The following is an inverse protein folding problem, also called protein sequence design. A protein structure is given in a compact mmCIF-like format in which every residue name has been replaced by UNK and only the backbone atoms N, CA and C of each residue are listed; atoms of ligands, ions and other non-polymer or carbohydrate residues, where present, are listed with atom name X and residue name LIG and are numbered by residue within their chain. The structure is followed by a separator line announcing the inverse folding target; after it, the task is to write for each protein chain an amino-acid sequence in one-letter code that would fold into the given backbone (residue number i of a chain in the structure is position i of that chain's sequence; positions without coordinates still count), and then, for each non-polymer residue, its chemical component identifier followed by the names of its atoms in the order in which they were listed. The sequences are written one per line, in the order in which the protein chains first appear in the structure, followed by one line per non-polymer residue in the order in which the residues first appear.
data_IF_544209779523
#
_entry.id   IF_544209779523
#
_cell.length_a   1.000
_cell.length_b   1.000
_cell.length_c   1.000
_cell.angle_alpha   90.00
_cell.angle_beta   90.00
_cell.angle_gamma   90.00
#
_symmetry.space_group_name_H-M   'P 1'
#
loop_
_entity.id
_entity.type
_entity.pdbx_description
1 polymer ?
#
# COMPACT_ATOMS: atom_id res chain seq x y z
N UNK A 1 25.47 5.42 8.76
CA UNK A 1 25.92 4.41 7.76
C UNK A 1 26.90 4.98 6.31
N UNK A 2 27.75 4.22 5.80
CA UNK A 2 28.18 4.29 4.47
C UNK A 2 26.78 4.34 3.18
N UNK A 3 26.20 5.00 2.78
CA UNK A 3 25.45 4.50 1.93
C UNK A 3 25.47 4.36 1.01
N UNK A 4 26.78 4.76 0.38
CA UNK A 4 27.27 4.22 -0.98
C UNK A 4 27.47 2.48 -0.93
N UNK A 5 28.46 2.34 0.24
CA UNK A 5 28.79 0.83 0.49
C UNK A 5 27.44 -0.23 0.94
N UNK A 6 26.67 0.28 1.02
CA UNK A 6 24.90 -0.43 1.47
C UNK A 6 24.35 -0.76 0.31
N UNK A 7 24.12 0.53 -0.62
CA UNK A 7 23.77 0.32 -1.72
C UNK A 7 24.40 -0.62 -3.27
N UNK A 8 25.98 0.08 -2.79
CA UNK A 8 26.67 -1.34 -3.93
C UNK A 8 26.33 -3.12 -3.29
N UNK A 9 26.41 -3.41 -2.15
CA UNK A 9 25.80 -4.74 -1.70
C UNK A 9 24.40 -5.29 -1.79
N UNK A 10 23.63 -4.26 -1.39
CA UNK A 10 22.11 -4.48 -1.64
C UNK A 10 21.57 -4.68 -3.06
N UNK A 11 22.59 -3.72 -4.12
CA UNK A 11 22.22 -3.67 -5.54
C UNK A 11 23.66 -4.73 -6.17
N UNK A 12 24.27 -5.59 -5.51
CA UNK A 12 25.46 -6.31 -6.11
C UNK A 12 26.02 -5.38 -7.06
N UNK A 13 26.74 -4.09 -7.25
CA UNK A 13 27.47 -3.40 -8.08
C UNK A 13 28.64 -2.30 -7.17
N UNK A 14 29.34 -1.77 -8.48
CA UNK A 14 30.58 -1.77 -8.01
C UNK A 14 30.63 -0.29 -6.57
N UNK A 15 31.04 0.11 -5.94
CA UNK A 15 30.83 1.06 -5.02
C UNK A 15 30.96 2.78 -6.01
N UNK A 16 32.32 2.49 -6.68
CA UNK A 16 32.18 3.66 -7.45
C UNK A 16 31.06 4.01 -8.67
N UNK A 17 30.51 2.79 -9.20
CA UNK A 17 29.18 2.93 -9.97
C UNK A 17 27.94 4.00 -9.23
N UNK A 18 27.83 3.08 -8.19
CA UNK A 18 26.89 3.84 -6.89
C UNK A 18 27.13 5.77 -6.85
N UNK A 19 28.31 5.64 -6.63
CA UNK A 19 29.02 7.14 -6.34
C UNK A 19 28.56 7.94 -7.69
N UNK A 20 29.11 7.54 -9.26
CA UNK A 20 28.94 8.16 -10.21
C UNK A 20 27.05 8.23 -10.44
N UNK A 21 26.15 7.35 -10.43
CA UNK A 21 25.07 7.68 -10.56
C UNK A 21 24.12 8.27 -9.51
N UNK A 22 24.75 8.11 -7.54
CA UNK A 22 24.16 9.22 -7.17
C UNK A 22 24.74 11.27 -7.51
N UNK A 23 25.98 10.99 -7.58
CA UNK A 23 26.37 12.45 -7.99
C UNK A 23 25.45 12.79 -9.31
N UNK A 24 25.11 11.72 -10.49
CA UNK A 24 24.38 12.61 -11.54
C UNK A 24 22.54 12.44 -11.17
N UNK A 25 22.22 12.22 -9.87
CA UNK A 25 21.21 11.88 -9.58
C UNK A 25 21.24 13.87 -8.77
N UNK A 26 22.28 13.45 -7.97
CA UNK A 26 21.99 14.63 -7.08
C UNK A 26 22.38 16.14 -7.61
N UNK A 27 22.78 16.07 -9.13
CA UNK A 27 22.67 16.82 -10.22
C UNK A 27 21.37 17.35 -10.96
N UNK A 28 20.60 16.80 -10.35
CA UNK A 28 19.36 16.71 -11.15
C UNK A 28 18.96 15.74 -12.76
N UNK A 29 20.09 14.99 -12.80
CA UNK A 29 20.13 13.74 -14.21
C UNK A 29 18.51 12.88 -13.85
N UNK A 30 17.30 12.78 -14.52
CA UNK A 30 16.62 11.86 -14.81
C UNK A 30 17.34 10.55 -15.03
N UNK A 31 16.70 9.04 -14.68
CA UNK A 31 17.18 8.00 -14.61
C UNK A 31 17.29 7.67 -16.22
N UNK A 32 15.97 7.97 -17.36
CA UNK A 32 16.39 7.66 -18.36
C UNK A 32 17.49 8.63 -18.98
N UNK A 33 18.08 9.42 -18.74
CA UNK A 33 18.82 10.49 -19.33
C UNK A 33 20.19 9.70 -18.86
N UNK A 34 20.18 9.34 -17.34
CA UNK A 34 21.35 8.68 -16.99
C UNK A 34 21.88 7.71 -17.65
N UNK A 35 20.53 6.80 -17.76
CA UNK A 35 20.79 5.62 -18.43
C UNK A 35 21.11 5.29 -20.44
N UNK A 36 20.90 6.48 -20.37
CA UNK A 36 20.91 6.58 -21.83
C UNK A 36 22.33 7.29 -22.37
N UNK A 37 22.43 8.63 -21.51
CA UNK A 37 23.46 9.31 -22.12
C UNK A 37 24.95 9.38 -21.15
N UNK A 38 24.81 8.65 -19.84
CA UNK A 38 25.97 8.47 -19.05
C UNK A 38 26.36 7.31 -18.65
N UNK A 39 25.52 5.94 -19.94
CA UNK A 39 26.12 4.79 -19.35
C UNK A 39 27.61 4.63 -18.82
N UNK A 40 28.84 5.48 -19.67
CA UNK A 40 30.10 4.69 -19.32
C UNK A 40 30.37 5.69 -17.75
N UNK A 41 29.92 6.73 -17.43
CA UNK A 41 30.23 7.04 -16.03
C UNK A 41 29.30 6.12 -14.96
N UNK A 42 28.54 5.32 -15.51
CA UNK A 42 27.92 4.43 -14.24
C UNK A 42 28.73 2.70 -14.72
N UNK A 43 29.35 2.41 -15.74
CA UNK A 43 29.78 1.58 -15.74
C UNK A 43 28.43 1.13 -17.04
N UNK A 44 27.49 1.62 -17.59
CA UNK A 44 26.71 0.41 -17.72
C UNK A 44 25.45 0.36 -17.50
N UNK A 45 24.92 0.81 -16.13
CA UNK A 45 23.76 0.11 -15.32
C UNK A 45 22.98 0.76 -16.34
N UNK A 46 22.26 -0.38 -16.03
CA UNK A 46 20.57 -0.51 -16.54
C UNK A 46 19.22 0.38 -16.16
N UNK A 47 18.66 0.72 -16.67
CA UNK A 47 17.15 1.82 -16.04
C UNK A 47 16.87 0.87 -14.62
N UNK A 48 16.58 -0.14 -14.91
CA UNK A 48 15.89 -1.06 -13.84
C UNK A 48 16.88 -0.66 -12.26
N UNK A 49 18.29 -0.79 -12.23
CA UNK A 49 19.39 -0.64 -11.18
C UNK A 49 19.65 0.62 -10.70
N UNK A 50 19.36 1.74 -11.51
CA UNK A 50 19.38 2.66 -11.36
C UNK A 50 17.81 3.89 -10.71
N UNK A 51 16.49 2.99 -11.32
CA UNK A 51 15.75 3.39 -10.43
C UNK A 51 15.67 3.03 -8.87
N UNK A 52 15.74 1.34 -8.96
CA UNK A 52 15.92 0.55 -7.25
C UNK A 52 17.09 1.30 -6.72
N UNK A 53 18.26 1.97 -7.16
CA UNK A 53 19.51 2.92 -6.81
C UNK A 53 18.75 4.34 -6.27
N UNK A 54 17.51 5.00 -7.12
CA UNK A 54 17.18 6.35 -6.26
C UNK A 54 16.05 6.08 -5.35
N UNK A 55 15.21 5.35 -5.34
CA UNK A 55 14.27 4.98 -4.56
C UNK A 55 15.03 4.11 -3.30
N UNK A 56 15.95 3.44 -3.20
CA UNK A 56 16.73 3.41 -2.30
C UNK A 56 17.73 4.26 -1.55
N UNK A 57 18.31 5.40 -2.06
CA UNK A 57 19.12 6.18 -1.50
C UNK A 57 18.49 7.30 -0.88
N UNK A 58 17.21 7.29 -1.55
CA UNK A 58 15.87 8.61 -0.71
C UNK A 58 15.93 8.15 0.69
N UNK A 59 15.30 6.45 0.53
CA UNK A 59 14.86 5.90 1.72
C UNK A 59 15.94 6.08 2.95
N UNK A 60 17.49 5.85 2.61
CA UNK A 60 18.59 5.89 3.07
C UNK A 60 18.98 7.02 3.80
N UNK A 61 18.97 8.06 2.65
CA UNK A 61 19.11 9.40 3.34
C UNK A 61 17.63 10.12 4.35
N UNK A 62 17.01 9.49 4.05
CA UNK A 62 15.72 9.56 5.59
C UNK A 62 15.66 8.91 6.52
N UNK A 63 16.39 7.94 6.49
CA UNK A 63 16.89 6.81 7.64
C UNK A 63 18.26 8.24 8.51
N UNK A 64 19.39 7.97 7.73
CA UNK A 64 20.44 9.24 8.46
C UNK A 64 19.52 10.34 8.77
N UNK A 65 18.76 11.34 8.11
CA UNK A 65 17.95 12.59 8.60
C UNK A 65 17.14 12.13 9.83
N UNK A 66 16.88 10.77 9.52
CA UNK A 66 15.37 10.78 10.95
C UNK A 66 16.58 10.50 12.22
N UNK A 67 17.49 9.32 11.64
CA UNK A 67 18.67 9.07 13.09
C UNK A 67 19.15 10.81 13.70
N UNK A 68 19.93 11.61 13.18
CA UNK A 68 19.99 13.06 13.48
C UNK A 68 18.93 13.68 14.55
N UNK A 69 17.75 13.75 13.85
CA UNK A 69 16.63 14.26 14.61
C UNK A 69 16.46 13.98 15.87
N UNK A 70 16.18 12.55 15.94
CA UNK A 70 16.30 11.80 16.81
C UNK A 70 17.01 11.78 17.79
N UNK A 71 18.61 12.23 17.68
CA UNK A 71 19.92 12.22 18.39
C UNK A 71 19.62 13.89 18.98
N UNK A 72 19.18 14.50 18.34
CA UNK A 72 18.88 16.32 18.61
C UNK A 72 18.05 16.21 19.42
N UNK A 73 16.87 16.00 19.54
CA UNK A 73 15.65 15.85 20.48
C UNK A 73 15.88 15.28 21.51
N UNK A 74 16.79 13.96 21.72
CA UNK A 74 17.31 13.56 23.05
C UNK A 74 18.14 14.07 23.97
N UNK A 75 19.25 14.32 22.95
CA UNK A 75 20.16 15.41 23.71
C UNK A 75 20.32 16.39 24.20
N UNK A 76 18.51 17.23 23.54
CA UNK A 76 18.04 18.44 24.09
C UNK A 76 17.49 18.52 25.03
N UNK A 77 17.10 17.12 25.83
CA UNK A 77 16.52 16.33 26.99
C UNK A 77 17.55 15.81 28.02
N UNK A 78 19.23 16.24 27.30
CA UNK A 78 20.26 15.38 28.70
C UNK A 78 20.01 14.52 28.87
N UNK A 79 19.55 13.45 27.84
CA UNK A 79 19.68 12.21 28.24
C UNK A 79 20.43 11.06 27.22
N UNK A 80 21.26 11.60 26.53
CA UNK A 80 21.79 11.01 24.92
C UNK A 80 22.81 10.66 25.78
N UNK A 81 23.25 9.17 26.20
CA UNK A 81 24.42 8.69 26.56
C UNK A 81 24.91 8.10 25.68
N UNK A 82 26.52 7.61 25.27
CA UNK A 82 27.49 7.59 24.13
C UNK A 82 26.55 5.83 23.76
N UNK A 83 26.21 5.39 24.59
CA UNK A 83 26.15 3.78 24.26
C UNK A 83 24.38 4.11 23.44
N UNK A 84 23.33 4.98 23.60
CA UNK A 84 22.57 5.58 23.16
C UNK A 84 22.49 5.79 21.67
N UNK A 85 23.82 6.73 21.37
CA UNK A 85 23.70 7.56 20.34
C UNK A 85 24.91 6.17 19.19
N UNK A 86 25.29 5.75 20.04
CA UNK A 86 26.23 4.36 19.23
C UNK A 86 25.06 3.12 18.82
N UNK A 87 23.73 3.12 19.69
CA UNK A 87 22.42 1.83 18.82
C UNK A 87 21.81 2.84 18.00
N UNK A 88 21.35 4.42 18.15
CA UNK A 88 20.84 5.05 17.26
C UNK A 88 21.57 4.70 15.79
N UNK A 89 22.88 5.02 15.55
CA UNK A 89 23.75 5.16 14.36
C UNK A 89 23.94 3.68 14.27
N UNK A 90 23.80 2.71 14.65
CA UNK A 90 23.83 1.56 14.45
C UNK A 90 22.48 1.00 13.58
N UNK A 91 21.62 1.48 14.14
CA UNK A 91 20.24 1.18 13.50
C UNK A 91 19.83 0.81 12.09
N UNK A 92 19.27 -0.31 11.36
CA UNK A 92 19.42 -0.29 10.17
C UNK A 92 17.93 0.34 9.38
N UNK A 93 16.75 0.30 10.17
CA UNK A 93 15.57 0.82 9.98
C UNK A 93 14.79 1.63 10.74
N UNK A 94 13.76 1.96 9.88
CA UNK A 94 13.27 3.31 10.99
C UNK A 94 12.32 2.80 12.08
N UNK A 95 12.29 1.88 12.11
CA UNK A 95 11.63 1.08 12.80
C UNK A 95 12.45 1.02 13.92
N UNK A 96 13.52 0.59 14.22
CA UNK A 96 14.69 0.55 15.38
C UNK A 96 15.03 1.57 15.65
N UNK A 97 15.06 3.13 14.76
CA UNK A 97 14.82 4.27 15.45
C UNK A 97 13.99 4.73 16.26
N UNK A 98 12.76 4.48 15.50
CA UNK A 98 11.65 4.67 16.09
C UNK A 98 11.41 4.12 18.01
N UNK A 99 11.38 3.11 17.51
CA UNK A 99 11.48 2.02 18.68
C UNK A 99 12.93 2.23 19.94
N UNK A 100 14.02 2.64 19.76
CA UNK A 100 15.08 3.91 20.82
C UNK A 100 14.53 4.90 20.84
N UNK A 101 13.57 5.80 19.95
CA UNK A 101 13.30 7.15 20.23
C UNK A 101 11.75 7.21 21.27
N UNK A 102 11.00 6.04 21.34
CA UNK A 102 10.28 5.42 21.98
C UNK A 102 10.19 6.01 23.19
N UNK A 103 11.23 5.86 24.61
CA UNK A 103 11.18 6.40 25.78
C UNK A 103 11.06 8.15 26.16
N UNK A 104 11.50 8.96 25.25
CA UNK A 104 12.17 10.36 24.77
C UNK A 104 11.14 10.81 23.76
N UNK A 105 10.09 10.33 23.40
CA UNK A 105 8.73 10.94 22.87
C UNK A 105 7.88 11.97 23.64
N UNK A 106 7.80 12.82 23.31
CA UNK A 106 6.46 13.48 24.25
C UNK A 106 5.37 12.51 23.89
N UNK A 107 4.84 12.38 25.53
CA UNK A 107 3.50 11.58 25.21
C UNK A 107 1.93 12.32 25.71
N UNK A 108 1.17 11.80 24.93
CA UNK A 108 0.22 12.21 25.57
C UNK A 108 -0.30 11.59 27.25
N UNK A 109 -1.08 12.43 28.26
CA UNK A 109 -0.89 12.27 29.16
C UNK A 109 -1.36 10.57 30.00
N UNK A 110 -0.41 9.50 30.10
CA UNK A 110 -0.49 8.55 30.52
C UNK A 110 -0.96 8.37 32.20
N UNK A 111 -1.22 6.85 31.98
CA UNK A 111 -1.94 6.42 33.42
C UNK A 111 -0.43 6.46 34.41
N UNK A 112 0.87 5.76 33.53
CA UNK A 112 2.36 6.10 34.35
C UNK A 112 2.66 7.56 34.73
N UNK A 113 2.32 8.72 33.64
CA UNK A 113 2.94 10.19 33.92
C UNK A 113 2.25 10.38 34.72
N UNK A 114 0.09 10.46 35.39
CA UNK A 114 -0.21 9.97 36.28
C UNK A 114 0.38 9.77 37.34
N UNK A 115 0.98 8.61 37.73
CA UNK A 115 1.38 7.94 38.44
C UNK A 115 2.40 8.47 39.13
N UNK A 116 3.53 8.85 38.23
CA UNK A 116 4.65 9.83 38.51
C UNK A 116 4.54 11.03 39.12
N UNK A 117 3.40 11.80 38.81
CA UNK A 117 2.56 12.73 39.21
C UNK A 117 2.66 13.04 40.72
N UNK A 118 1.50 11.66 41.03
CA UNK A 118 1.37 11.60 42.10
C UNK A 118 2.60 10.83 43.46
N UNK A 119 3.56 10.83 42.39
CA UNK A 119 4.50 10.07 43.27
C UNK A 119 4.75 9.17 43.92
N UNK A 120 4.38 7.78 43.00
CA UNK A 120 4.67 6.38 42.76
C UNK A 120 5.54 6.01 42.37
N UNK A 121 6.59 6.83 41.57
CA UNK A 121 8.02 6.04 41.24
C UNK A 121 8.38 5.25 42.06
N UNK A 122 9.46 6.17 43.01
CA UNK A 122 10.01 5.08 44.34
C UNK A 122 9.42 3.86 44.48
N UNK A 123 8.12 3.57 44.91
CA UNK A 123 7.44 2.66 44.49
C UNK A 123 7.47 1.09 43.88
N UNK A 124 7.26 1.58 42.56
CA UNK A 124 7.52 1.41 41.22
C UNK A 124 9.28 0.71 41.34
N UNK A 125 10.29 1.54 41.48
CA UNK A 125 11.36 0.84 41.86
C UNK A 125 11.91 -0.18 43.12
N UNK A 126 11.08 0.11 43.70
CA UNK A 126 10.80 -0.61 45.06
C UNK A 126 10.36 -2.23 44.66
N UNK A 127 9.24 -2.25 43.79
CA UNK A 127 8.50 -3.18 43.39
C UNK A 127 10.03 -4.48 42.43
N UNK A 128 10.40 -3.04 41.57
CA UNK A 128 11.05 -4.37 40.49
C UNK A 128 12.64 -4.54 41.44
N UNK A 129 13.22 -3.99 42.83
CA UNK A 129 14.42 -4.65 43.59
C UNK A 129 14.19 -5.77 43.79
N UNK A 130 13.03 -6.57 43.38
CA UNK A 130 12.68 -7.89 43.84
C UNK A 130 12.87 -8.49 45.61
N UNK A 131 13.49 -7.44 46.39
CA UNK A 131 13.69 -8.03 47.57
C UNK A 131 12.96 -7.76 49.10
N UNK A 132 11.03 -7.65 48.63
CA UNK A 132 10.60 -7.65 49.86
C UNK A 132 10.27 -8.33 50.13
N UNK A 133 10.61 -7.83 51.82
CA UNK A 133 10.36 -9.67 52.77
C UNK A 133 9.02 -9.25 53.55
N UNK A 134 8.02 -8.29 53.19
CA UNK A 134 6.47 -8.00 53.70
C UNK A 134 5.33 -8.23 52.23
N UNK A 135 4.53 -8.53 52.60
CA UNK A 135 3.39 -8.04 51.92
C UNK A 135 3.48 -6.19 50.85
N UNK A 136 3.48 -6.04 49.59
CA UNK A 136 3.17 -5.13 48.85
C UNK A 136 2.72 -3.48 50.03
N UNK A 137 1.39 -3.85 50.08
CA UNK A 137 0.62 -3.54 51.04
C UNK A 137 1.06 -2.62 52.31
N UNK A 138 1.98 -3.10 52.85
CA UNK A 138 2.76 -2.42 53.97
C UNK A 138 3.91 -0.95 53.66
N UNK A 139 4.47 -1.66 52.60
CA UNK A 139 5.10 -0.53 51.85
C UNK A 139 4.27 0.73 51.13
N UNK A 140 3.03 0.02 50.69
CA UNK A 140 2.61 0.85 49.75
C UNK A 140 1.84 1.67 50.50
N UNK A 141 1.10 1.45 51.56
CA UNK A 141 0.80 2.27 52.83
C UNK A 141 1.17 3.75 53.15
N UNK A 142 2.49 4.29 52.74
CA UNK A 142 3.65 5.14 53.38
C UNK A 142 3.61 6.35 51.57
N UNK A 143 2.35 5.32 50.62
CA UNK A 143 2.45 6.56 49.47
C UNK A 143 1.21 6.52 49.15
N UNK A 144 -0.03 6.43 50.42
CA UNK A 144 -1.47 6.79 50.68
C UNK A 144 -1.73 8.04 50.74
N UNK A 145 -2.16 8.66 49.95
CA UNK A 145 -2.25 10.34 50.07
C UNK A 145 -3.34 10.80 49.18
N UNK A 146 -4.49 11.56 49.98
CA UNK A 146 -5.97 11.84 49.81
C UNK A 146 -5.15 12.95 48.69
N UNK A 147 -4.76 14.24 48.94
CA UNK A 147 -3.94 15.35 48.20
C UNK A 147 -3.58 14.92 46.58
N UNK A 148 -2.85 13.80 46.30
CA UNK A 148 -2.50 12.88 45.46
C UNK A 148 -2.87 12.29 44.53
N UNK A 149 -4.51 12.23 45.58
CA UNK A 149 -5.55 11.43 44.75
C UNK A 149 -5.33 9.76 45.10
N UNK A 150 -4.24 9.67 45.76
CA UNK A 150 -4.37 7.97 46.05
C UNK A 150 -4.77 7.81 47.43
N UNK A 151 -6.05 6.63 46.89
CA UNK A 151 -7.06 6.51 48.21
C UNK A 151 -6.54 5.50 49.09
N UNK A 152 -5.87 3.96 48.57
CA UNK A 152 -5.60 3.03 49.05
C UNK A 152 -4.32 2.23 48.85
N UNK A 153 -3.96 1.80 49.64
CA UNK A 153 -2.54 0.63 48.97
C UNK A 153 -2.45 0.10 47.64
N UNK A 154 -3.57 -0.49 47.34
CA UNK A 154 -4.17 -0.95 45.99
C UNK A 154 -3.44 0.33 44.96
N UNK A 155 -4.91 0.99 45.11
CA UNK A 155 -3.99 2.26 43.57
C UNK A 155 -2.64 2.72 43.99
N UNK A 156 -1.76 2.56 45.23
CA UNK A 156 -0.82 2.89 44.70
C UNK A 156 0.02 1.84 43.82
N UNK A 157 -0.34 0.40 44.23
CA UNK A 157 0.49 -0.48 43.84
C UNK A 157 -0.25 -0.75 42.46
N UNK A 158 -1.54 -0.04 41.79
CA UNK A 158 -2.07 -0.46 40.51
C UNK A 158 -1.08 1.25 39.60
N UNK A 159 -0.72 2.23 40.38
CA UNK A 159 -0.51 3.28 39.80
C UNK A 159 1.35 3.13 39.49
N UNK A 160 1.98 1.97 40.64
CA UNK A 160 2.96 1.45 40.29
C UNK A 160 3.59 0.45 39.25
N UNK A 161 2.26 -0.26 38.96
CA UNK A 161 2.19 -1.33 37.96
C UNK A 161 2.45 -0.48 36.24
N UNK A 162 1.42 0.42 36.71
CA UNK A 162 1.72 1.10 35.57
C UNK A 162 2.85 2.15 34.97
N UNK A 163 3.48 2.38 35.76
CA UNK A 163 4.99 3.24 35.47
C UNK A 163 5.18 1.35 35.04
N UNK A 164 5.63 0.85 35.72
CA UNK A 164 6.53 -0.84 35.62
C UNK A 164 5.79 -0.89 33.79
N UNK A 165 4.57 -0.99 33.42
CA UNK A 165 4.42 -1.81 32.44
C UNK A 165 4.69 -0.78 30.98
N UNK A 166 4.87 1.00 31.26
CA UNK A 166 5.18 1.80 30.35
C UNK A 166 6.63 1.39 30.48
N UNK A 167 7.26 1.32 31.05
CA UNK A 167 8.84 1.51 31.10
C UNK A 167 9.14 0.21 30.15
N UNK A 168 8.55 -0.89 30.56
CA UNK A 168 8.50 -2.41 29.64
C UNK A 168 8.20 -2.40 28.10
N UNK A 169 7.02 -1.41 27.41
CA UNK A 169 6.22 -1.28 26.76
C UNK A 169 7.29 -0.65 25.73
N UNK A 170 8.07 0.65 26.11
CA UNK A 170 8.85 1.10 25.85
C UNK A 170 10.65 0.81 25.34
N UNK A 171 10.69 -0.60 26.12
CA UNK A 171 11.89 -1.29 25.79
C UNK A 171 12.01 -1.98 24.27
N UNK A 172 13.09 -1.36 23.50
CA UNK A 172 13.31 -1.28 22.34
C UNK A 172 13.56 -3.23 21.94
N UNK A 173 14.51 -3.80 23.16
CA UNK A 173 14.60 -4.84 22.77
C UNK A 173 13.30 -6.07 23.27
N UNK A 174 12.61 -5.76 23.84
CA UNK A 174 11.53 -6.93 24.01
C UNK A 174 10.53 -6.25 22.64
N UNK A 175 10.16 -5.20 22.37
CA UNK A 175 9.84 -4.74 20.88
C UNK A 175 10.09 -5.86 19.82
N UNK A 176 11.35 -5.74 19.94
CA UNK A 176 11.93 -6.37 18.48
C UNK A 176 11.86 -7.75 18.60
N UNK A 177 11.82 -8.49 19.57
CA UNK A 177 11.86 -9.55 19.99
C UNK A 177 10.26 -9.80 19.63
N UNK A 178 9.24 -9.51 20.36
CA UNK A 178 7.92 -9.66 20.00
C UNK A 178 7.52 -9.47 18.82
N UNK A 179 8.15 -8.49 18.21
CA UNK A 179 7.32 -7.89 16.10
C UNK A 179 8.31 -9.48 15.75
N UNK A 180 9.66 -9.81 16.17
CA UNK A 180 9.75 -11.14 15.42
C UNK A 180 9.64 -12.32 15.63
N UNK A 181 9.11 -12.56 16.78
CA UNK A 181 8.10 -13.56 17.14
C UNK A 181 6.53 -13.67 16.68
N UNK A 182 5.73 -12.54 16.66
CA UNK A 182 4.62 -12.70 16.20
C UNK A 182 5.06 -12.75 14.51
N UNK A 183 5.89 -12.07 13.72
CA UNK A 183 6.09 -12.33 12.29
C UNK A 183 6.27 -13.71 11.98
N UNK A 184 7.07 -14.61 12.32
CA UNK A 184 7.41 -15.83 12.79
C UNK A 184 6.73 -16.89 12.73
N UNK A 185 5.63 -16.65 13.68
CA UNK A 185 4.69 -17.68 14.65
C UNK A 185 3.28 -17.55 14.50
N UNK A 186 2.73 -15.56 14.45
CA UNK A 186 1.70 -15.48 14.60
C UNK A 186 0.77 -15.55 13.25
N UNK A 187 -0.40 -15.91 13.20
CA UNK A 187 -1.62 -16.02 12.31
C UNK A 187 -2.47 -14.59 12.13
N UNK A 188 -2.37 -14.17 10.58
CA UNK A 188 -3.52 -13.09 10.41
C UNK A 188 -5.04 -13.96 10.32
N UNK A 189 -6.14 -13.50 10.87
CA UNK A 189 -7.10 -14.08 11.18
C UNK A 189 -7.99 -12.91 10.47
N UNK A 190 -9.18 -13.52 9.48
CA UNK A 190 -10.50 -12.68 9.70
C UNK A 190 -11.82 -13.46 10.22
N UNK A 191 -12.49 -12.62 10.19
CA UNK A 191 -13.74 -12.75 10.99
C UNK A 191 -14.92 -11.95 10.25
N UNK A 192 -16.14 -12.57 9.79
CA UNK A 192 -17.15 -11.64 9.09
C UNK A 192 -17.80 -11.53 10.02
N UNK A 193 -18.32 -9.62 10.25
CA UNK A 193 -18.96 -9.34 11.41
C UNK A 193 -20.94 -9.61 10.92
N UNK A 194 -21.12 -9.92 9.64
CA UNK A 194 -22.69 -11.04 9.58
C UNK A 194 -22.17 -11.73 8.62
N UNK A 195 -22.16 -13.15 9.50
CA UNK A 195 -21.71 -14.42 8.59
C UNK A 195 -23.19 -14.62 7.72
N UNK A 196 -23.91 -14.33 7.58
CA UNK A 196 -25.72 -14.57 6.64
C UNK A 196 -25.62 -13.30 5.43
N UNK A 197 -24.65 -12.48 5.55
CA UNK A 197 -24.72 -11.23 4.44
C UNK A 197 -23.69 -11.93 3.44
N UNK A 198 -24.82 -12.17 1.80
CA UNK A 198 -23.74 -13.03 0.75
C UNK A 198 -22.74 -11.62 0.18
N UNK A 199 -21.42 -11.89 0.54
CA UNK A 199 -20.37 -10.98 -0.42
C UNK A 199 -19.19 -11.48 -0.46
N UNK A 200 -18.85 -10.35 -1.82
CA UNK A 200 -17.57 -10.82 -2.55
C UNK A 200 -16.93 -11.94 -1.51
N UNK A 201 -16.73 -11.45 -0.28
CA UNK A 201 -15.47 -12.01 0.77
C UNK A 201 -15.96 -13.53 1.55
N UNK A 202 -16.54 -13.81 1.04
CA UNK A 202 -17.23 -15.11 1.66
C UNK A 202 -15.72 -16.32 2.19
N UNK A 203 -14.79 -16.02 1.07
CA UNK A 203 -14.06 -17.42 1.27
C UNK A 203 -12.73 -16.38 2.68
N UNK A 204 -13.45 -15.38 2.89
CA UNK A 204 -12.42 -14.92 4.30
C UNK A 204 -13.22 -14.68 5.54
N UNK A 205 -14.60 -15.28 5.54
CA UNK A 205 -15.10 -15.09 6.81
C UNK A 205 -15.08 -15.52 7.35
N UNK A 206 -14.23 -17.02 7.73
CA UNK A 206 -13.06 -17.37 8.62
C UNK A 206 -12.30 -18.24 8.29
N UNK A 207 -11.14 -17.29 7.97
CA UNK A 207 -9.77 -17.49 7.61
C UNK A 207 -8.89 -16.99 8.12
N UNK A 208 -7.62 -18.06 8.17
CA UNK A 208 -6.22 -17.86 9.28
C UNK A 208 -5.21 -18.58 8.28
N UNK A 209 -4.07 -17.82 8.05
CA UNK A 209 -3.12 -18.03 7.73
C UNK A 209 -1.98 -17.57 8.00
N UNK A 210 -0.69 -18.06 8.03
CA UNK A 210 0.62 -17.58 9.23
C UNK A 210 0.75 -16.19 8.31
N UNK A 211 1.45 -15.06 9.06
CA UNK A 211 2.07 -13.80 9.04
C UNK A 211 3.12 -14.00 7.34
N UNK A 212 4.09 -14.89 8.18
CA UNK A 212 5.06 -14.87 7.30
C UNK A 212 4.56 -15.46 5.96
N UNK A 213 3.51 -15.94 5.81
CA UNK A 213 3.62 -16.85 4.27
C UNK A 213 2.23 -16.34 3.93
N UNK A 214 1.84 -15.09 4.18
CA UNK A 214 0.66 -14.34 4.10
C UNK A 214 0.67 -13.79 2.36
N UNK A 215 0.00 -13.73 1.39
CA UNK A 215 -0.38 -13.48 0.11
C UNK A 215 -0.43 -12.29 0.03
N UNK A 216 -0.16 -11.32 -0.81
CA UNK A 216 -0.30 -10.00 -1.09
C UNK A 216 -1.52 -9.63 -1.17
N UNK A 217 -2.19 -10.59 -2.52
CA UNK A 217 -3.38 -10.54 -2.84
C UNK A 217 -4.58 -10.44 -1.95
N UNK A 218 -4.27 -11.80 -0.83
CA UNK A 218 -5.05 -12.07 0.27
C UNK A 218 -5.14 -10.68 1.25
N UNK A 219 -4.24 -10.12 1.73
CA UNK A 219 -3.94 -8.99 2.47
C UNK A 219 -5.04 -8.01 1.63
N UNK A 220 -4.69 -7.41 0.70
CA UNK A 220 -5.48 -6.92 -0.03
C UNK A 220 -6.66 -6.61 -0.33
N UNK A 221 -7.01 -7.80 -0.30
CA UNK A 221 -8.77 -8.34 0.06
C UNK A 221 -9.04 -8.29 1.51
N UNK A 222 -8.53 -8.46 2.21
CA UNK A 222 -9.04 -8.86 3.72
C UNK A 222 -8.83 -7.08 4.39
N UNK A 223 -8.09 -6.32 3.67
CA UNK A 223 -7.90 -4.91 3.96
C UNK A 223 -9.31 -4.56 3.79
N UNK A 224 -9.50 -4.31 2.20
CA UNK A 224 -10.73 -4.10 1.54
C UNK A 224 -12.00 -4.30 1.84
N UNK A 225 -12.30 -5.84 2.58
CA UNK A 225 -13.42 -6.21 3.34
C UNK A 225 -13.63 -5.46 4.33
N UNK A 226 -12.50 -5.72 5.28
CA UNK A 226 -12.46 -4.31 7.01
C UNK A 226 -12.75 -2.84 6.26
N UNK A 227 -12.05 -2.26 5.34
CA UNK A 227 -12.57 -0.93 5.15
C UNK A 227 -14.00 -0.96 4.71
N UNK A 228 -14.43 -1.70 3.88
CA UNK A 228 -16.22 -1.62 3.61
C UNK A 228 -16.97 -2.44 4.74
N UNK A 229 -15.97 -2.50 5.84
CA UNK A 229 -17.36 -3.22 7.16
C UNK A 229 -17.96 -4.46 7.14
N UNK A 230 -17.59 -5.15 5.89
CA UNK A 230 -17.58 -6.66 6.06
C UNK A 230 -17.02 -7.36 6.66
N UNK A 231 -15.53 -7.27 7.20
CA UNK A 231 -14.66 -8.32 7.51
C UNK A 231 -14.32 -7.60 9.17
N UNK A 232 -13.57 -8.58 9.57
CA UNK A 232 -12.58 -7.79 11.06
C UNK A 232 -11.16 -8.74 10.83
N UNK A 233 -10.14 -8.13 10.88
CA UNK A 233 -9.22 -8.79 10.49
C UNK A 233 -8.15 -8.32 11.58
N UNK A 234 -7.72 -9.24 12.76
CA UNK A 234 -6.65 -9.53 13.86
C UNK A 234 -5.26 -10.10 13.70
N UNK A 235 -4.23 -9.75 13.76
CA UNK A 235 -3.03 -10.68 14.12
C UNK A 235 -3.23 -11.50 15.49
N UNK A 236 -3.41 -12.93 15.72
CA UNK A 236 -3.19 -13.59 16.54
C UNK A 236 -1.61 -14.28 16.97
N UNK A 237 -1.16 -13.41 17.47
CA UNK A 237 0.38 -13.47 18.12
C UNK A 237 0.07 -14.59 19.19
N UNK A 238 1.79 -14.98 19.71
CA UNK A 238 1.80 -16.42 20.45
C UNK A 238 2.05 -16.12 21.91
N UNK A 239 1.07 -15.45 22.62
CA UNK A 239 0.86 -15.29 23.73
C UNK A 239 1.70 -15.40 24.67
N UNK A 240 1.40 -16.79 25.19
CA UNK A 240 2.48 -17.76 26.25
C UNK A 240 4.09 -17.30 25.95
N UNK A 241 4.64 -17.85 24.68
CA UNK A 241 5.64 -17.45 24.42
C UNK A 241 6.27 -15.58 24.78
N UNK A 242 5.10 -14.82 24.05
CA UNK A 242 5.60 -13.62 24.35
C UNK A 242 5.80 -13.09 26.05
N UNK A 243 4.93 -13.40 26.82
CA UNK A 243 4.79 -13.55 28.33
C UNK A 243 5.58 -14.36 28.97
N UNK A 244 6.30 -15.50 28.41
CA UNK A 244 7.31 -15.98 29.25
C UNK A 244 8.44 -15.11 29.22
N UNK A 245 8.37 -14.40 27.84
CA UNK A 245 9.93 -14.22 27.66
C UNK A 245 9.65 -12.57 28.40
N UNK A 246 9.08 -11.51 28.60
CA UNK A 246 8.67 -10.83 29.30
C UNK A 246 8.81 -10.97 30.88
N UNK A 247 8.26 -11.70 31.58
CA UNK A 247 8.46 -12.56 32.91
C UNK A 247 10.05 -12.73 33.00
N UNK A 248 10.43 -13.35 32.09
CA UNK A 248 11.66 -13.69 32.88
C UNK A 248 12.86 -12.04 32.07
N UNK A 249 12.38 -10.93 31.52
CA UNK A 249 12.94 -9.66 31.66
C UNK A 249 12.58 -9.06 32.66
N UNK A 250 11.79 -9.21 33.28
CA UNK A 250 11.72 -8.76 34.49
C UNK A 250 12.08 -8.87 36.00
N UNK A 251 11.56 -10.62 35.96
CA UNK A 251 11.88 -11.24 37.04
C UNK A 251 12.98 -11.98 37.34
N UNK A 252 13.87 -11.27 38.02
CA UNK A 252 15.79 -11.69 38.20
C UNK A 252 15.52 -12.52 39.39
N UNK A 253 14.60 -12.41 39.89
CA UNK A 253 14.64 -13.35 41.65
C UNK A 253 13.21 -13.85 41.96
N UNK A 254 12.98 -14.83 42.36
CA UNK A 254 11.49 -15.18 43.10
C UNK A 254 11.17 -14.44 44.21
N UNK A 255 9.93 -13.66 44.54
CA UNK A 255 9.74 -13.44 45.61
C UNK A 255 8.71 -13.35 46.06
N UNK A 256 7.81 -14.21 46.65
CA UNK A 256 6.07 -13.97 47.13
C UNK A 256 5.67 -13.24 46.80
N UNK A 257 5.96 -11.95 47.29
CA UNK A 257 5.62 -10.65 47.42
C UNK A 257 5.75 -9.31 46.26
N UNK A 258 6.81 -9.96 45.69
CA UNK A 258 6.63 -8.85 44.19
C UNK A 258 6.30 -9.62 42.85
N UNK A 259 6.92 -11.08 42.78
CA UNK A 259 6.72 -11.87 41.82
C UNK A 259 5.27 -11.79 41.30
N UNK A 260 3.98 -11.97 41.93
CA UNK A 260 2.33 -12.43 41.07
C UNK A 260 2.22 -10.58 41.09
N UNK A 261 2.70 -9.49 41.43
CA UNK A 261 2.81 -8.32 40.62
C UNK A 261 3.78 -8.20 39.47
N UNK A 262 4.68 -8.43 39.48
CA UNK A 262 5.56 -8.25 38.21
C UNK A 262 5.21 -9.22 37.21
N UNK A 263 4.50 -10.46 37.32
CA UNK A 263 3.61 -11.08 36.15
C UNK A 263 2.41 -10.54 35.65
N UNK A 264 1.40 -9.84 36.36
CA UNK A 264 0.53 -9.12 36.37
C UNK A 264 0.84 -7.59 35.24
N UNK A 265 2.24 -7.33 35.71
CA UNK A 265 2.79 -5.82 34.85
C UNK A 265 3.05 -6.59 33.34
N UNK A 266 3.64 -7.88 32.86
CA UNK A 266 3.95 -8.25 32.13
C UNK A 266 2.79 -8.36 31.01
N UNK A 267 1.96 -8.71 31.83
CA UNK A 267 0.51 -9.26 31.14
C UNK A 267 -0.22 -7.83 30.81
N UNK A 268 -0.19 -6.81 31.54
CA UNK A 268 -0.73 -5.75 30.93
C UNK A 268 -0.31 -4.66 30.28
N UNK A 269 1.31 -4.68 30.39
CA UNK A 269 2.39 -4.21 29.17
C UNK A 269 2.16 -4.98 27.83
N UNK A 270 2.07 -6.30 27.68
CA UNK A 270 2.18 -6.39 26.41
C UNK A 270 0.58 -6.07 25.75
N UNK A 271 -0.86 -6.64 26.65
CA UNK A 271 -1.94 -6.53 25.85
C UNK A 271 -2.32 -5.41 25.77
N UNK A 272 -2.35 -4.33 26.56
CA UNK A 272 -2.72 -2.95 26.93
C UNK A 272 -1.73 -2.06 25.64
N UNK A 273 -0.45 -2.12 26.07
CA UNK A 273 0.73 -1.28 25.42
C UNK A 273 1.41 -2.06 23.96
N UNK A 274 1.65 -3.48 24.11
CA UNK A 274 3.08 -3.63 22.60
C UNK A 274 2.17 -4.17 22.02
N UNK A 275 1.30 -5.28 22.27
CA UNK A 275 0.65 -6.00 21.46
C UNK A 275 -0.21 -5.62 20.27
N UNK A 276 -1.22 -4.43 20.40
CA UNK A 276 -1.67 -3.46 19.65
C UNK A 276 -0.57 -2.58 19.04
N UNK A 277 0.45 -2.00 19.65
CA UNK A 277 0.77 -1.34 18.67
C UNK A 277 1.94 -1.98 17.60
N UNK A 278 2.26 -3.39 17.70
CA UNK A 278 3.19 -4.36 17.28
C UNK A 278 2.34 -4.85 16.07
N UNK A 279 0.78 -5.22 16.49
CA UNK A 279 0.22 -5.75 15.18
C UNK A 279 0.34 -4.80 14.30
N UNK A 280 -0.54 -3.26 14.56
CA UNK A 280 -0.76 -2.32 13.46
C UNK A 280 0.56 -2.06 12.80
N UNK A 281 2.00 -2.03 13.70
CA UNK A 281 3.16 -2.10 12.55
C UNK A 281 3.40 -3.29 11.75
N UNK A 282 2.84 -4.73 12.30
CA UNK A 282 3.05 -5.76 11.31
C UNK A 282 2.10 -5.64 9.95
N UNK A 283 0.94 -5.23 10.40
CA UNK A 283 -0.77 -4.93 8.98
C UNK A 283 -0.04 -3.90 8.13
N UNK A 284 0.66 -2.96 8.64
CA UNK A 284 1.24 -1.82 7.74
C UNK A 284 1.87 -2.56 6.73
N UNK A 285 3.20 -2.80 7.19
CA UNK A 285 4.34 -3.82 6.79
C UNK A 285 3.63 -4.60 5.59
N UNK A 286 3.08 -5.65 6.07
CA UNK A 286 2.06 -6.44 5.27
C UNK A 286 1.34 -6.26 4.23
N UNK A 287 0.60 -4.72 4.50
CA UNK A 287 0.33 -3.84 3.35
C UNK A 287 1.32 -3.01 2.46
N UNK A 288 2.15 -2.70 2.78
CA UNK A 288 2.67 -1.83 1.92
C UNK A 288 3.84 -2.42 1.47
N UNK A 289 3.88 -4.09 1.65
CA UNK A 289 4.47 -5.37 0.85
C UNK A 289 3.32 -5.87 -0.15
N UNK A 290 2.30 -6.03 0.04
CA UNK A 290 1.27 -6.04 -0.69
C UNK A 290 1.05 -5.02 -1.67
N UNK A 291 0.90 -3.57 -1.51
CA UNK A 291 0.67 -3.10 -2.42
C UNK A 291 1.82 -2.68 -3.38
N UNK A 292 3.32 -2.52 -3.18
CA UNK A 292 4.15 -2.87 -4.00
C UNK A 292 4.57 -3.92 -5.04
N UNK A 293 4.08 -4.73 -4.52
CA UNK A 293 3.81 -6.15 -5.02
C UNK A 293 2.86 -5.91 -6.11
N UNK A 294 1.70 -5.40 -6.03
CA UNK A 294 0.34 -4.67 -6.91
C UNK A 294 0.91 -4.19 -7.57
N UNK A 295 1.66 -2.89 -6.92
CA UNK A 295 2.56 -2.16 -8.32
C UNK A 295 3.19 -2.42 -9.37
N UNK A 296 3.62 -3.41 -9.27
CA UNK A 296 4.81 -3.93 -10.10
C UNK A 296 4.14 -4.49 -11.14
N UNK A 297 3.15 -5.75 -10.74
CA UNK A 297 2.09 -6.01 -11.59
C UNK A 297 1.33 -5.05 -12.73
N UNK A 298 0.94 -4.32 -11.61
CA UNK A 298 0.32 -3.14 -12.60
C UNK A 298 1.04 -1.72 -13.69
N UNK A 299 2.69 -1.93 -13.30
CA UNK A 299 3.61 -1.43 -13.68
C UNK A 299 3.65 -2.43 -15.03
N UNK A 300 3.78 -3.34 -15.10
CA UNK A 300 4.09 -4.23 -16.23
C UNK A 300 2.69 -4.75 -17.37
N UNK A 301 1.67 -4.58 -16.94
CA UNK A 301 0.49 -4.52 -17.45
C UNK A 301 0.20 -3.23 -18.39
N UNK A 302 0.65 -1.98 -17.51
CA UNK A 302 0.39 -0.67 -18.08
C UNK A 302 1.93 -0.95 -19.57
N UNK A 303 3.00 -1.06 -18.96
CA UNK A 303 3.80 -1.37 -20.25
C UNK A 303 3.45 -1.91 -21.12
N UNK A 304 2.52 -3.36 -20.84
CA UNK A 304 2.51 -4.24 -21.78
C UNK A 304 1.53 -3.02 -22.80
N UNK A 305 0.55 -2.73 -22.34
CA UNK A 305 -0.80 -2.17 -23.30
C UNK A 305 0.19 -0.59 -23.72
N UNK A 306 0.63 -0.33 -23.44
CA UNK A 306 1.58 0.93 -23.88
C UNK A 306 2.29 0.54 -25.01
N UNK A 307 3.33 -0.69 -25.39
CA UNK A 307 3.77 -1.08 -26.12
C UNK A 307 3.11 -1.91 -27.25
N UNK A 308 2.59 -1.75 -26.75
CA UNK A 308 1.40 -2.63 -28.13
C UNK A 308 1.74 -2.02 -29.47
N UNK A 309 1.48 -2.84 -30.84
CA UNK A 309 2.16 -2.15 -31.77
C UNK A 309 1.22 -1.81 -32.37
N UNK A 310 1.43 -0.40 -32.90
CA UNK A 310 0.75 0.45 -33.42
C UNK A 310 0.18 -0.22 -35.33
N UNK A 311 -1.19 0.02 -35.35
CA UNK A 311 -1.70 -0.70 -36.78
C UNK A 311 -2.12 1.01 -37.75
N UNK A 312 -0.96 1.80 -38.15
CA UNK A 312 -0.85 3.02 -38.97
C UNK A 312 -1.78 2.95 -40.31
N UNK A 313 -2.26 3.41 -40.83
CA UNK A 313 -2.44 4.07 -42.10
C UNK A 313 -3.77 3.32 -42.57
N UNK A 314 -4.72 3.09 -41.52
CA UNK A 314 -5.96 2.02 -41.62
C UNK A 314 -7.12 3.20 -41.01
N UNK A 315 -8.35 3.40 -41.92
CA UNK A 315 -9.29 3.82 -41.72
C UNK A 315 -9.75 3.22 -40.17
N UNK A 316 -10.41 3.64 -39.04
CA UNK A 316 -10.96 2.86 -38.21
C UNK A 316 -12.11 3.37 -37.96
N UNK A 317 -13.13 1.92 -37.78
CA UNK A 317 -14.65 2.45 -36.77
C UNK A 317 -13.90 1.88 -35.34
N UNK A 318 -13.99 2.54 -34.55
CA UNK A 318 -14.58 2.61 -32.90
C UNK A 318 -15.80 2.52 -32.57
N UNK A 319 -16.05 1.34 -31.99
CA UNK A 319 -17.50 1.06 -31.23
C UNK A 319 -17.19 0.66 -30.19
N UNK A 320 -17.53 1.98 -29.03
CA UNK A 320 -17.64 1.73 -27.76
C UNK A 320 -19.22 0.89 -27.40
N UNK A 321 -19.16 -0.33 -27.23
CA UNK A 321 -20.09 -1.01 -26.40
C UNK A 321 -21.00 -0.81 -25.16
N UNK A 322 -22.47 -1.02 -25.79
CA UNK A 322 -23.61 -0.73 -24.34
C UNK A 322 -24.43 -1.43 -24.86
N UNK A 323 -25.62 -1.55 -23.51
CA UNK A 323 -26.83 -1.81 -23.53
C UNK A 323 -27.81 -0.70 -23.98
N UNK A 324 -28.00 -0.14 -22.62
CA UNK A 324 -29.67 1.03 -22.76
C UNK A 324 -28.76 2.15 -23.57
N UNK A 325 -27.83 2.54 -23.12
CA UNK A 325 -27.69 4.01 -23.32
C UNK A 325 -27.00 3.96 -25.43
N UNK A 326 -27.19 2.65 -25.86
CA UNK A 326 -26.32 2.27 -27.54
C UNK A 326 -25.07 2.28 -27.52
N UNK A 327 -24.95 1.50 -28.24
CA UNK A 327 -23.11 1.52 -29.01
C UNK A 327 -23.14 2.84 -29.88
N UNK A 328 -21.80 3.58 -29.31
CA UNK A 328 -21.39 4.95 -30.17
C UNK A 328 -20.18 4.31 -30.77
N UNK A 329 -20.49 4.66 -32.01
CA UNK A 329 -19.37 4.99 -33.12
C UNK A 329 -18.96 5.92 -33.69
N UNK A 330 -17.50 5.74 -33.69
CA UNK A 330 -16.89 7.20 -34.78
C UNK A 330 -15.63 6.29 -35.52
N UNK A 331 -15.61 7.19 -36.48
CA UNK A 331 -14.90 7.00 -38.12
C UNK A 331 -13.22 7.67 -37.86
N UNK A 332 -12.53 7.01 -37.91
CA UNK A 332 -11.11 8.17 -37.77
C UNK A 332 -10.18 7.56 -38.86
N UNK A 333 -10.02 8.56 -39.95
CA UNK A 333 -9.11 8.44 -41.13
C UNK A 333 -8.00 7.97 -41.06
N UNK A 334 -6.77 7.73 -41.40
CA UNK A 334 -5.51 6.65 -41.62
C UNK A 334 -4.52 7.41 -40.94
N UNK A 335 -4.86 9.20 -40.35
CA UNK A 335 -3.91 9.76 -39.32
C UNK A 335 -5.05 10.58 -38.05
N UNK A 336 -6.03 9.65 -37.79
CA UNK A 336 -6.72 9.76 -36.55
C UNK A 336 -7.54 11.00 -36.73
N UNK A 337 -7.96 12.11 -37.31
CA UNK A 337 -9.04 12.32 -37.60
C UNK A 337 -10.08 12.03 -37.72
N UNK A 338 -11.19 12.53 -36.83
CA UNK A 338 -12.79 12.53 -36.78
C UNK A 338 -13.27 12.88 -38.23
N UNK A 339 -13.83 11.44 -38.65
CA UNK A 339 -14.77 11.70 -39.88
C UNK A 339 -16.59 11.92 -39.69
N UNK A 340 -16.72 11.08 -39.01
CA UNK A 340 -18.39 10.64 -38.30
C UNK A 340 -18.21 10.21 -36.82
N UNK A 341 -19.66 10.33 -36.28
CA UNK A 341 -19.73 9.53 -35.79
C UNK A 341 -21.74 9.54 -35.45
N UNK A 342 -21.75 8.07 -34.66
CA UNK A 342 -22.99 7.91 -34.33
C UNK A 342 -23.38 7.02 -33.35
N UNK A 343 -24.72 6.93 -33.06
CA UNK A 343 -24.99 6.06 -32.01
C UNK A 343 -26.15 4.92 -32.61
N UNK A 344 -26.00 3.76 -32.16
CA UNK A 344 -26.86 2.92 -32.58
C UNK A 344 -27.62 1.88 -31.45
N UNK A 345 -28.44 1.16 -31.73
CA UNK A 345 -29.16 -0.32 -30.64
C UNK A 345 -28.95 -1.45 -31.16
N UNK A 346 -27.64 -1.93 -31.63
CA UNK A 346 -28.27 -3.33 -31.69
C UNK A 346 -28.57 -4.41 -30.90
N UNK A 347 -28.11 -4.11 -29.63
CA UNK A 347 -28.06 -4.79 -28.22
C UNK A 347 -29.50 -4.58 -27.37
N UNK A 348 -29.56 -5.17 -26.11
CA UNK A 348 -30.79 -5.19 -25.23
C UNK A 348 -30.35 -3.69 -24.70
N UNK A 349 -31.83 -3.28 -24.66
CA UNK A 349 -33.18 -3.91 -24.50
C UNK A 349 -33.64 -3.66 -25.91
N UNK A 350 -33.08 -2.94 -27.13
CA UNK A 350 -33.92 -2.25 -28.41
C UNK A 350 -33.72 -3.00 -29.04
N UNK A 351 -32.53 -4.11 -29.36
CA UNK A 351 -32.22 -5.08 -30.44
C UNK A 351 -32.63 -4.87 -32.04
N UNK A 352 -32.23 -3.52 -31.92
CA UNK A 352 -32.26 -3.25 -33.61
C UNK A 352 -31.00 -3.38 -34.76
N UNK A 353 -31.23 -5.07 -34.38
CA UNK A 353 -29.69 -5.77 -35.18
C UNK A 353 -29.63 -4.73 -36.64
N UNK A 354 -30.78 -5.25 -37.70
CA UNK A 354 -30.77 -4.83 -38.95
C UNK A 354 -30.53 -2.98 -39.45
N UNK A 355 -31.06 -2.57 -38.65
CA UNK A 355 -30.95 -0.96 -38.79
C UNK A 355 -29.15 -0.90 -38.34
N UNK A 356 -28.79 -1.09 -37.19
CA UNK A 356 -27.45 -0.92 -36.75
C UNK A 356 -27.03 -2.12 -38.27
N UNK A 357 -27.09 -2.67 -38.74
CA UNK A 357 -26.50 -3.25 -40.07
C UNK A 357 -26.35 -2.41 -41.14
N UNK A 358 -27.58 -2.10 -41.25
CA UNK A 358 -27.57 -0.96 -42.70
C UNK A 358 -26.26 0.55 -42.36
N UNK A 359 -26.68 1.03 -40.95
CA UNK A 359 -25.44 2.30 -40.70
C UNK A 359 -24.48 2.06 -40.96
N UNK A 360 -23.75 0.39 -40.39
CA UNK A 360 -22.79 -0.02 -40.47
C UNK A 360 -22.12 -0.11 -42.20
N UNK A 361 -22.95 -0.37 -42.80
CA UNK A 361 -22.49 -0.87 -44.05
C UNK A 361 -22.66 0.80 -44.91
N UNK A 362 -23.53 1.64 -44.95
CA UNK A 362 -23.28 2.81 -45.09
C UNK A 362 -22.20 3.59 -44.49
N UNK A 363 -21.51 3.27 -43.67
CA UNK A 363 -19.67 3.92 -42.63
C UNK A 363 -18.67 3.32 -43.50
N UNK A 364 -18.76 1.99 -43.59
CA UNK A 364 -17.91 1.24 -44.49
C UNK A 364 -17.69 1.85 -45.56
N UNK A 365 -18.73 1.53 -46.55
CA UNK A 365 -18.88 1.77 -47.85
C UNK A 365 -18.31 3.70 -48.41
N UNK A 366 -18.66 4.08 -47.43
CA UNK A 366 -18.77 5.70 -47.40
C UNK A 366 -17.24 6.03 -47.14
N UNK A 367 -16.81 5.65 -46.04
CA UNK A 367 -15.18 6.16 -45.50
C UNK A 367 -14.26 4.98 -45.88
N UNK A 368 -14.56 3.97 -46.14
CA UNK A 368 -14.00 3.00 -46.83
C UNK A 368 -13.10 2.10 -45.56
N UNK A 369 -13.91 1.91 -44.25
CA UNK A 369 -13.54 1.45 -43.53
C UNK A 369 -12.70 0.13 -43.70
N UNK A 370 -11.25 -0.18 -42.76
CA UNK A 370 -10.63 -1.32 -43.43
C UNK A 370 -10.36 -2.66 -41.73
N UNK A 371 -10.86 -1.41 -41.19
CA UNK A 371 -10.98 -1.84 -39.25
C UNK A 371 -11.92 -1.63 -38.32
N UNK A 372 -12.53 -2.68 -37.64
CA UNK A 372 -13.28 -2.17 -36.66
C UNK A 372 -12.54 -2.51 -35.09
N UNK A 373 -12.26 -1.40 -34.34
CA UNK A 373 -11.96 -1.22 -33.23
C UNK A 373 -13.13 -1.51 -32.16
N UNK A 374 -13.36 -2.82 -31.62
CA UNK A 374 -14.52 -3.05 -30.05
C UNK A 374 -13.80 -2.62 -29.10
N UNK A 375 -14.03 -2.20 -28.49
CA UNK A 375 -14.34 -2.27 -26.68
C UNK A 375 -14.74 -3.16 -26.16
N UNK A 376 -13.80 -4.07 -25.12
CA UNK A 376 -13.74 -5.09 -24.27
C UNK A 376 -14.50 -4.52 -23.17
N UNK A 377 -15.60 -3.93 -23.16
CA UNK A 377 -16.31 -3.38 -22.17
C UNK A 377 -17.97 -4.57 -21.74
N UNK A 378 -18.92 -3.35 -21.75
CA UNK A 378 -20.33 -4.11 -21.72
C UNK A 378 -20.87 -4.48 -22.37
N UNK A 379 -21.83 -5.34 -22.84
CA UNK A 379 -22.19 -5.37 -24.01
C UNK A 379 -21.04 -5.98 -25.18
N UNK A 380 -19.88 -6.23 -24.81
CA UNK A 380 -18.67 -6.48 -25.97
C UNK A 380 -18.81 -7.73 -26.70
N UNK A 381 -19.34 -8.84 -26.19
CA UNK A 381 -19.52 -9.95 -26.94
C UNK A 381 -21.35 -10.09 -27.92
N UNK A 382 -22.32 -9.17 -27.22
CA UNK A 382 -23.20 -8.79 -28.07
C UNK A 382 -22.77 -8.37 -29.42
N UNK A 383 -21.92 -7.38 -28.89
CA UNK A 383 -21.59 -6.58 -30.23
C UNK A 383 -20.71 -6.82 -31.33
N UNK A 384 -19.75 -7.77 -30.86
CA UNK A 384 -18.87 -8.57 -31.59
C UNK A 384 -19.83 -9.83 -32.36
N UNK A 385 -20.88 -10.56 -32.13
CA UNK A 385 -21.60 -11.29 -32.74
C UNK A 385 -22.27 -10.70 -33.89
N UNK A 386 -22.61 -9.32 -33.78
CA UNK A 386 -23.57 -8.45 -34.70
C UNK A 386 -22.30 -8.44 -35.85
N UNK A 387 -21.34 -7.83 -35.63
CA UNK A 387 -19.96 -7.71 -36.42
C UNK A 387 -19.75 -8.27 -37.24
N UNK A 388 -19.79 -9.72 -36.45
CA UNK A 388 -19.40 -11.13 -37.18
C UNK A 388 -20.30 -11.70 -38.04
N UNK A 389 -20.96 -11.40 -37.67
CA UNK A 389 -22.29 -11.30 -39.12
C UNK A 389 -22.41 -10.44 -40.25
N UNK A 390 -22.21 -9.11 -39.75
CA UNK A 390 -22.61 -8.02 -41.02
C UNK A 390 -21.23 -8.16 -41.79
N UNK A 391 -19.87 -9.07 -40.82
CA UNK A 391 -18.87 -9.26 -41.93
C UNK A 391 -19.13 -10.20 -42.81
N UNK A 392 -19.95 -11.74 -42.63
CA UNK A 392 -20.43 -12.11 -43.81
C UNK A 392 -21.25 -11.70 -45.06
N UNK A 393 -21.57 -10.16 -44.75
CA UNK A 393 -22.63 -10.43 -45.72
C UNK A 393 -22.15 -8.90 -46.43
N UNK A 394 -21.30 -8.57 -46.41
CA UNK A 394 -20.90 -7.61 -46.82
C UNK A 394 -19.61 -7.46 -48.15
N UNK A 395 -19.29 -7.70 -48.99
CA UNK A 395 -18.28 -7.71 -49.81
C UNK A 395 -16.81 -7.06 -49.68
N UNK A 396 -17.09 -5.98 -48.44
CA UNK A 396 -15.95 -5.40 -48.46
C UNK A 396 -14.64 -6.26 -47.45
N UNK A 397 -13.45 -6.09 -47.29
CA UNK A 397 -12.45 -6.75 -46.54
C UNK A 397 -12.32 -5.89 -45.26
N UNK A 398 -13.08 -6.07 -44.65
CA UNK A 398 -13.38 -5.70 -43.59
C UNK A 398 -12.77 -6.79 -42.15
N UNK A 399 -11.80 -5.58 -41.30
CA UNK A 399 -11.23 -7.04 -39.95
C UNK A 399 -11.95 -6.29 -38.84
N UNK A 400 -12.10 -7.14 -37.73
CA UNK A 400 -12.12 -6.62 -36.16
C UNK A 400 -11.04 -6.85 -35.33
N UNK A 401 -11.07 -6.02 -34.15
CA UNK A 401 -9.89 -6.51 -33.17
C UNK A 401 -10.37 -5.61 -32.60
N UNK A 402 -10.65 -6.68 -30.88
CA UNK A 402 -11.20 -6.40 -29.48
C UNK A 402 -9.78 -5.03 -29.06
N UNK A 403 -10.28 -4.20 -28.38
CA UNK A 403 -9.49 -3.22 -27.79
C UNK A 403 -9.45 -3.20 -26.78
N UNK A 404 -8.42 -3.04 -25.42
CA UNK A 404 -9.09 -2.64 -23.89
C UNK A 404 -9.72 -1.31 -24.04
N UNK A 405 -10.38 -0.84 -23.31
CA UNK A 405 -11.32 0.10 -23.14
C UNK A 405 -10.79 1.13 -21.74
N UNK A 406 -9.90 0.33 -20.84
CA UNK A 406 -9.66 1.09 -19.80
C UNK A 406 -8.96 2.41 -20.13
N UNK A 407 -9.48 3.43 -19.18
CA UNK A 407 -9.69 4.64 -19.09
C UNK A 407 -10.31 5.53 -20.09
N UNK A 408 -11.21 5.08 -21.09
CA UNK A 408 -11.30 5.93 -22.33
C UNK A 408 -12.74 6.28 -21.59
N UNK A 409 -13.53 6.37 -20.54
CA UNK A 409 -14.47 7.28 -20.30
C UNK A 409 -13.84 8.16 -19.13
N UNK A 410 -12.52 7.74 -18.38
CA UNK A 410 -11.73 8.83 -17.77
C UNK A 410 -11.38 10.22 -18.71
N UNK A 411 -11.09 9.40 -19.95
CA UNK A 411 -10.43 10.28 -21.09
C UNK A 411 -11.98 11.24 -21.38
N UNK A 412 -13.16 10.32 -21.80
CA UNK A 412 -13.90 11.76 -22.48
C UNK A 412 -14.39 12.23 -21.31
N UNK A 413 -14.45 11.97 -20.01
CA UNK A 413 -14.94 12.94 -18.98
C UNK A 413 -13.73 13.94 -18.92
N UNK A 414 -12.65 14.12 -19.01
CA UNK A 414 -11.48 14.98 -19.41
C UNK A 414 -11.42 16.02 -19.80
N UNK A 415 -11.09 17.50 -19.23
CA UNK A 415 -10.97 18.45 -20.02
C UNK A 415 -10.26 18.79 -21.42
N UNK A 416 -9.36 18.10 -21.21
CA UNK A 416 -8.57 17.69 -22.57
C UNK A 416 -9.60 16.89 -23.66
N UNK A 417 -9.99 16.31 -23.56
CA UNK A 417 -11.11 15.59 -24.41
C UNK A 417 -12.30 16.46 -24.94
N UNK A 418 -12.51 17.70 -23.66
CA UNK A 418 -13.51 18.50 -24.00
C UNK A 418 -13.07 19.72 -24.81
N UNK A 419 -11.49 19.74 -24.91
CA UNK A 419 -10.73 20.64 -25.57
C UNK A 419 -10.73 20.34 -26.84
N UNK A 420 -10.80 19.18 -26.90
CA UNK A 420 -10.08 18.10 -28.74
C UNK A 420 -11.94 18.09 -29.29
N UNK A 421 -12.83 18.00 -28.21
CA UNK A 421 -14.16 17.36 -29.11
C UNK A 421 -15.16 18.27 -28.51
N UNK A 422 -15.57 19.81 -28.61
CA UNK A 422 -16.23 20.95 -27.67
C UNK A 422 -17.98 20.34 -27.97
N UNK A 423 -18.02 19.75 -29.00
CA UNK A 423 -18.94 19.52 -29.84
C UNK A 423 -19.66 18.02 -29.28
N UNK A 424 -18.80 16.99 -29.54
CA UNK A 424 -18.78 15.92 -29.03
C UNK A 424 -19.70 15.38 -27.60
N UNK A 425 -20.83 14.57 -27.25
CA UNK A 425 -20.76 14.39 -25.98
C UNK A 425 -19.88 13.01 -25.15
N UNK A 426 -20.38 12.54 -24.61
CA UNK A 426 -19.01 12.04 -23.54
C UNK A 426 -19.04 10.63 -24.26
N UNK A 427 -19.90 9.80 -24.75
CA UNK A 427 -19.96 8.77 -25.26
C UNK A 427 -19.29 9.07 -26.73
N UNK A 428 -19.51 9.72 -27.37
CA UNK A 428 -19.20 9.79 -29.19
C UNK A 428 -17.08 9.79 -29.04
N UNK A 429 -16.85 10.66 -27.91
CA UNK A 429 -15.46 10.82 -27.27
C UNK A 429 -14.70 9.54 -26.82
N UNK A 430 -15.34 8.92 -26.16
CA UNK A 430 -14.94 7.32 -25.84
C UNK A 430 -14.60 6.74 -27.28
N UNK A 431 -15.95 6.43 -28.04
CA UNK A 431 -15.92 5.72 -29.06
C UNK A 431 -14.26 6.07 -30.19
N UNK A 432 -14.18 7.42 -30.67
CA UNK A 432 -12.85 8.21 -30.80
C UNK A 432 -11.63 7.82 -30.45
N UNK A 433 -11.85 7.58 -28.91
CA UNK A 433 -10.51 7.06 -28.25
C UNK A 433 -10.08 5.37 -28.38
N UNK A 434 -11.48 4.70 -28.43
CA UNK A 434 -11.13 3.20 -28.86
C UNK A 434 -10.73 3.02 -30.11
N UNK A 435 -11.34 3.99 -31.10
CA UNK A 435 -10.45 4.09 -32.44
C UNK A 435 -9.15 3.79 -32.69
N UNK A 436 -8.50 5.49 -31.96
CA UNK A 436 -7.71 6.10 -32.10
C UNK A 436 -5.93 4.92 -31.03
N UNK A 437 -6.95 4.14 -30.08
CA UNK A 437 -6.13 3.38 -29.32
C UNK A 437 -5.41 2.24 -30.40
N UNK A 438 -6.41 2.12 -31.10
CA UNK A 438 -5.57 0.64 -32.31
C UNK A 438 -4.86 1.09 -33.38
N UNK A 439 -5.22 2.45 -33.51
CA UNK A 439 -4.06 2.83 -34.57
C UNK A 439 -2.58 3.45 -33.60
N UNK A 440 -2.43 3.80 -32.85
CA UNK A 440 -1.18 3.57 -31.80
C UNK A 440 -1.93 4.02 -29.95
N UNK A 441 -1.63 3.08 -29.55
CA UNK A 441 -1.95 2.90 -28.56
C UNK A 441 -1.04 3.27 -27.54
N UNK A 442 -0.13 4.04 -27.94
CA UNK A 442 0.92 5.18 -27.12
C UNK A 442 0.43 6.04 -26.81
N UNK A 443 -0.02 7.06 -28.36
CA UNK A 443 -0.03 8.24 -28.77
C UNK A 443 -1.79 8.72 -27.63
N UNK A 444 -2.34 7.81 -27.44
CA UNK A 444 -3.89 8.14 -27.18
C UNK A 444 -4.13 7.61 -25.52
N UNK A 445 -3.23 6.62 -25.44
CA UNK A 445 -2.90 6.42 -23.70
C UNK A 445 -2.45 7.04 -23.09
N UNK A 446 -1.02 8.03 -23.72
CA UNK A 446 -0.12 9.01 -22.78
C UNK A 446 -1.20 10.44 -22.21
N UNK A 447 -3.05 10.66 -23.16
CA UNK A 447 -3.32 11.39 -23.18
C UNK A 447 -4.41 11.29 -21.34
N UNK A 448 -4.05 10.03 -21.29
CA UNK A 448 -5.25 9.79 -19.50
C UNK A 448 -3.80 9.82 -18.69
N UNK A 449 -4.58 10.28 -17.66
CA UNK A 449 -3.75 10.04 -16.12
C UNK A 449 -3.19 8.52 -15.64
N UNK A 450 -2.21 7.91 -16.00
CA UNK A 450 -1.64 6.56 -15.63
C UNK A 450 -2.51 6.39 -14.89
N UNK A 451 -2.51 6.65 -13.55
CA UNK A 451 -3.40 5.47 -12.25
C UNK A 451 -4.43 5.32 -12.44
N UNK A 452 -5.61 6.32 -13.84
CA UNK A 452 -6.74 5.81 -14.33
C UNK A 452 -6.84 5.10 -15.34
N UNK A 453 -5.43 4.73 -16.02
CA UNK A 453 -5.80 3.12 -17.19
C UNK A 453 -6.25 1.85 -15.90
N UNK A 454 -7.32 1.35 -16.20
CA UNK A 454 -6.95 -0.04 -15.36
C UNK A 454 -6.30 -0.84 -15.31
N UNK A 455 -5.29 -0.91 -14.93
CA UNK A 455 -4.68 -2.28 -15.00
C UNK A 455 -4.11 -3.45 -14.20
N UNK A 456 -5.46 -3.49 -13.09
CA UNK A 456 -5.17 -4.82 -12.28
C UNK A 456 -6.27 -4.46 -11.42
N UNK A 457 -7.07 -5.29 -10.26
CA UNK A 457 -7.46 -5.36 -9.46
C UNK A 457 -7.11 -4.61 -8.49
N UNK A 458 -8.07 -4.02 -7.43
CA UNK A 458 -7.81 -3.30 -6.72
C UNK A 458 -7.19 -2.28 -6.83
N UNK A 459 -6.84 -1.75 -8.22
CA UNK A 459 -5.53 -0.42 -7.85
C UNK A 459 -6.45 1.00 -7.53
N UNK A 460 -7.72 0.92 -7.48
CA UNK A 460 -8.41 2.40 -6.70
C UNK A 460 -8.42 2.16 -4.98
N UNK A 461 -7.96 0.85 -4.36
CA UNK A 461 -8.08 0.54 -3.09
C UNK A 461 -6.20 1.21 -2.61
N UNK A 462 -5.44 0.78 -3.37
CA UNK A 462 -4.18 1.29 -3.22
C UNK A 462 -3.60 2.47 -3.01
N UNK A 463 -2.48 3.33 -1.94
CA UNK A 463 -2.04 4.41 -1.86
C UNK A 463 -2.03 5.15 -3.35
N UNK A 464 -2.49 5.89 -3.52
CA UNK A 464 -3.11 6.63 -4.89
C UNK A 464 -2.28 7.75 -5.04
#
# INVERSE_FOLDING_TARGET
MDIIKALAEELKIREGQVQAAVKLIDEGNTIPFIARYRKEATGSLNDEILRNLDERLRYLRGLEERKEQVMNAIRDQEKLTPELEQDIRAAATLVAVEDLYRPYKQKRRTRAMIAKEKGLEPLADLILLQMQKEPLEKAAASYVSEEKGVKTAREAIAGAMDILAERLSDDAKCRTYIRSITMKEGLIQSEAKDEKAQTVYETYYHYQEPVKKAAGHRILAMNRGESEKVLTVKILAPEEEILSYLERQLITRENPYTTPVLKAVAEDSYRRLIGPSIEREIRSALTEKAEDGAIRVFAKNLEQLLMQPPIAGQVVLGWDPAFRTGCKLAVVDATGKVLDTVVIYPTAPQKRVEEAKKILRDLIATYHVSLISLGNGTASRESEQVIVELLKEIPQKVQYVIVNEAGASVYSASKLATEEFPSFDVGQRSAVSIARRLQDPLSELVKIDPKSIGVGQYQHDMNQ
#
